data_IF_954195313232
#
_entry.id   IF_954195313232
#
_cell.length_a   1.000
_cell.length_b   1.000
_cell.length_c   1.000
_cell.angle_alpha   90.00
_cell.angle_beta   90.00
_cell.angle_gamma   90.00
#
_symmetry.space_group_name_H-M   'P 1'
#
loop_
_entity.id
_entity.type
_entity.pdbx_description
1 polymer ?
#
# COMPACT_ATOMS: atom_id res chain seq x y z
N UNK A 1 10.66 31.82 -26.26
CA UNK A 1 10.62 30.12 -25.87
C UNK A 1 11.16 30.24 -24.81
N UNK A 2 10.55 31.15 -23.44
CA UNK A 2 10.57 30.79 -22.21
C UNK A 2 9.49 30.06 -21.66
N UNK A 3 8.05 30.99 -21.74
CA UNK A 3 6.78 30.52 -21.58
C UNK A 3 6.78 28.93 -21.55
N UNK A 4 7.26 28.27 -22.19
CA UNK A 4 7.00 26.64 -22.81
C UNK A 4 7.85 26.01 -22.09
N UNK A 5 8.61 26.44 -21.36
CA UNK A 5 9.99 25.64 -20.62
C UNK A 5 9.06 25.56 -18.61
N UNK A 6 8.70 27.05 -18.66
CA UNK A 6 8.08 27.06 -17.13
C UNK A 6 6.59 26.25 -17.26
N UNK A 7 5.98 25.89 -18.15
CA UNK A 7 4.56 24.95 -18.28
C UNK A 7 5.24 23.93 -18.22
N UNK A 8 6.36 23.20 -18.26
CA UNK A 8 6.55 21.82 -18.55
C UNK A 8 7.34 21.61 -17.31
N UNK A 9 7.67 22.56 -16.57
CA UNK A 9 8.17 22.49 -14.88
C UNK A 9 6.54 21.84 -14.01
N UNK A 10 5.87 22.63 -14.56
CA UNK A 10 4.77 22.31 -13.42
C UNK A 10 4.16 20.98 -13.40
N UNK A 11 3.76 20.39 -14.35
CA UNK A 11 3.26 19.11 -14.92
C UNK A 11 3.95 18.30 -13.85
N UNK A 12 5.50 18.31 -14.07
CA UNK A 12 6.01 16.95 -13.47
C UNK A 12 5.88 16.95 -12.09
N UNK A 13 5.43 17.83 -10.85
CA UNK A 13 5.09 17.75 -9.68
C UNK A 13 4.08 16.80 -9.23
N UNK A 14 3.04 15.96 -10.34
CA UNK A 14 2.02 15.49 -9.81
C UNK A 14 2.30 13.58 -9.25
N UNK A 15 3.03 12.95 -9.88
CA UNK A 15 2.73 11.62 -9.60
C UNK A 15 4.60 11.03 -8.47
N UNK A 16 4.12 11.10 -7.76
CA UNK A 16 4.95 10.31 -6.60
C UNK A 16 4.36 10.00 -4.93
N UNK A 17 2.88 9.49 -5.45
CA UNK A 17 2.61 8.99 -4.14
C UNK A 17 1.93 7.45 -4.44
N UNK A 18 3.01 6.63 -4.20
CA UNK A 18 3.18 5.20 -4.28
C UNK A 18 3.15 5.14 -3.16
N UNK A 19 2.71 5.46 -1.61
CA UNK A 19 2.41 4.71 -0.52
C UNK A 19 1.54 3.26 -0.62
N UNK A 20 1.90 2.45 -0.73
CA UNK A 20 1.02 0.96 -0.87
C UNK A 20 0.20 0.90 0.83
N UNK A 21 -0.47 2.10 0.90
CA UNK A 21 -0.93 2.20 2.25
C UNK A 21 -2.44 2.63 1.86
N UNK A 22 -3.36 2.66 2.06
CA UNK A 22 -4.63 3.65 1.89
C UNK A 22 -5.69 4.12 3.18
N UNK A 23 -5.94 4.95 3.52
CA UNK A 23 -7.04 5.15 4.61
C UNK A 23 -8.57 5.78 4.07
N UNK A 24 -9.51 5.08 4.64
CA UNK A 24 -11.03 5.21 4.49
C UNK A 24 -11.75 5.82 5.53
N UNK A 25 -11.85 6.77 5.37
CA UNK A 25 -13.17 7.72 7.06
C UNK A 25 -13.73 6.99 7.25
N UNK A 26 -13.96 7.01 8.04
CA UNK A 26 -15.61 6.74 8.66
C UNK A 26 -16.80 7.30 8.48
N UNK A 27 -17.54 7.33 7.89
CA UNK A 27 -18.51 7.91 7.44
C UNK A 27 -19.87 7.79 8.50
N UNK A 28 -20.16 8.65 9.12
CA UNK A 28 -21.26 9.02 10.45
C UNK A 28 -22.63 9.74 9.39
N UNK A 29 -22.74 8.84 8.85
CA UNK A 29 -24.36 9.16 8.08
C UNK A 29 -25.69 9.05 8.72
N UNK A 30 -26.12 8.53 10.09
CA UNK A 30 -27.04 8.49 11.04
C UNK A 30 -26.39 8.84 12.65
N UNK A 31 -26.56 9.52 13.03
CA UNK A 31 -26.28 10.39 14.44
C UNK A 31 -27.00 9.40 15.19
N UNK A 32 -28.51 8.38 15.20
CA UNK A 32 -29.20 7.45 15.48
C UNK A 32 -28.46 7.06 15.71
N UNK A 33 -27.79 5.73 14.83
CA UNK A 33 -27.14 4.56 14.54
C UNK A 33 -25.66 5.20 14.06
N UNK A 34 -24.89 4.96 14.93
CA UNK A 34 -23.79 5.21 14.99
C UNK A 34 -22.61 3.96 14.29
N UNK A 35 -21.83 3.74 13.33
CA UNK A 35 -21.43 2.69 12.83
C UNK A 35 -20.81 2.40 14.10
N UNK A 36 -20.77 0.53 14.51
CA UNK A 36 -19.63 -0.15 15.43
C UNK A 36 -18.68 -0.74 14.98
N UNK A 37 -18.12 -0.05 13.76
CA UNK A 37 -16.58 -0.66 13.27
C UNK A 37 -16.44 0.02 11.93
N UNK A 38 -16.19 -0.67 11.04
CA UNK A 38 -15.14 -0.69 9.35
C UNK A 38 -15.85 -1.16 8.33
N UNK A 39 -16.40 -1.23 7.37
CA UNK A 39 -16.96 -2.37 6.49
C UNK A 39 -15.56 -2.11 5.89
N UNK A 40 -15.02 -3.20 5.43
CA UNK A 40 -14.17 -3.71 4.31
C UNK A 40 -14.83 -3.65 2.44
N UNK A 41 -13.58 -3.54 1.38
CA UNK A 41 -14.14 -4.14 0.23
C UNK A 41 -14.82 -5.04 0.06
N UNK A 42 -15.00 -6.15 0.96
CA UNK A 42 -16.19 -7.08 0.52
C UNK A 42 -17.06 -6.88 1.52
N UNK A 43 -17.89 -6.18 2.12
CA UNK A 43 -18.43 -5.51 2.98
C UNK A 43 -18.67 -6.17 4.32
N UNK A 44 -17.72 -6.96 4.32
CA UNK A 44 -17.63 -7.61 6.05
C UNK A 44 -17.07 -6.47 7.26
N UNK A 45 -17.81 -6.24 8.02
CA UNK A 45 -17.88 -5.15 9.09
C UNK A 45 -16.60 -5.91 9.77
N UNK A 46 -15.60 -5.24 10.56
CA UNK A 46 -14.82 -5.51 11.33
C UNK A 46 -14.88 -4.52 12.80
N UNK A 47 -14.74 -4.68 13.73
CA UNK A 47 -15.16 -3.98 14.99
C UNK A 47 -13.98 -2.94 15.25
N UNK A 48 -14.39 -1.88 15.82
CA UNK A 48 -13.37 -0.83 16.70
C UNK A 48 -11.89 -1.86 17.47
N UNK A 49 -10.86 -1.28 16.72
CA UNK A 49 -9.66 -2.33 17.42
C UNK A 49 -9.41 -3.25 16.80
N UNK A 50 -9.92 -3.81 15.82
CA UNK A 50 -10.06 -4.97 15.27
C UNK A 50 -8.61 -4.59 14.49
N UNK A 51 -7.90 -5.30 14.09
CA UNK A 51 -6.66 -5.66 12.99
C UNK A 51 -6.76 -7.23 12.44
N UNK A 52 -6.19 -7.24 11.56
CA UNK A 52 -6.58 -8.29 10.36
C UNK A 52 -5.84 -8.13 9.01
N UNK A 53 -5.28 -9.54 8.86
CA UNK A 53 -4.42 -9.38 7.66
C UNK A 53 -4.80 -9.46 6.07
N UNK A 54 -5.14 -9.22 5.41
CA UNK A 54 -5.99 -10.03 3.99
C UNK A 54 -4.81 -9.15 2.69
N UNK A 55 -4.84 -10.20 1.79
CA UNK A 55 -3.79 -9.71 0.30
C UNK A 55 -2.60 -9.20 0.82
N UNK A 56 -1.98 -9.58 1.67
CA UNK A 56 -0.64 -9.22 1.88
C UNK A 56 -0.44 -7.47 2.84
N UNK A 57 -1.72 -7.27 2.72
CA UNK A 57 -2.23 -6.10 3.68
C UNK A 57 -2.46 -6.39 5.23
N UNK A 58 -1.70 -5.44 6.27
CA UNK A 58 -2.07 -5.53 7.65
C UNK A 58 -3.24 -3.70 7.28
N UNK A 59 -4.29 -4.54 7.90
CA UNK A 59 -5.46 -3.73 8.15
C UNK A 59 -5.26 -3.41 9.35
N UNK A 60 -6.42 -2.07 9.96
CA UNK A 60 -6.81 -1.69 11.01
C UNK A 60 -8.16 -1.27 10.98
N UNK A 61 -9.04 -1.33 11.98
CA UNK A 61 -10.05 -0.48 12.20
C UNK A 61 -10.02 0.47 13.68
N UNK A 62 -10.26 1.62 13.56
CA UNK A 62 -9.77 2.42 14.61
C UNK A 62 -11.57 3.53 14.11
N UNK A 63 -11.47 4.47 15.35
CA UNK A 63 -12.63 5.31 15.21
C UNK A 63 -12.82 6.60 14.44
N UNK A 64 -11.30 6.80 13.81
CA UNK A 64 -11.05 7.64 12.22
C UNK A 64 -10.96 6.93 11.61
N UNK A 65 -11.42 5.50 11.23
CA UNK A 65 -11.40 5.05 9.53
C UNK A 65 -10.81 3.84 9.65
N UNK A 66 -10.68 3.09 8.57
CA UNK A 66 -10.12 1.59 8.34
C UNK A 66 -8.67 2.21 7.65
N UNK A 67 -7.44 1.65 7.72
CA UNK A 67 -6.46 1.84 7.92
C UNK A 67 -5.64 0.56 7.00
N UNK A 68 -5.40 0.45 5.28
CA UNK A 68 -4.66 -1.06 5.31
C UNK A 68 -3.05 0.09 4.99
N UNK A 69 -1.96 -1.16 5.01
CA UNK A 69 -1.12 -0.85 4.57
C UNK A 69 0.08 -2.45 3.89
N UNK A 70 0.45 -2.21 2.84
CA UNK A 70 1.31 -3.69 2.47
C UNK A 70 1.78 -3.99 3.27
N UNK A 71 1.98 -5.56 3.29
CA UNK A 71 3.09 -5.71 4.23
C UNK A 71 4.71 -6.29 2.86
N UNK A 72 3.66 -6.06 1.25
CA UNK A 72 5.44 -5.90 0.06
C UNK A 72 6.25 -5.40 0.65
N UNK A 73 7.51 -6.06 0.82
CA UNK A 73 9.00 -4.92 0.83
C UNK A 73 8.91 -3.93 -0.90
N UNK A 74 8.81 -2.65 -0.60
CA UNK A 74 8.45 -1.62 -1.41
C UNK A 74 10.20 -1.94 -2.51
N UNK A 75 9.86 -2.44 -3.92
CA UNK A 75 10.59 -2.92 -5.07
C UNK A 75 11.69 -1.49 -5.12
N UNK A 76 10.99 -0.03 -4.93
CA UNK A 76 11.45 1.08 -5.36
C UNK A 76 12.63 1.37 -4.05
N UNK A 77 12.55 0.68 -3.35
CA UNK A 77 13.79 0.86 -2.29
C UNK A 77 14.76 0.27 -2.03
N UNK A 78 14.81 -1.14 -2.73
CA UNK A 78 15.71 -1.96 -2.76
C UNK A 78 16.33 -1.73 -3.94
N UNK A 79 17.67 -1.68 -3.83
CA UNK A 79 18.74 -1.14 -4.86
C UNK A 79 19.23 -2.72 -5.60
N UNK A 80 18.98 -2.99 -6.25
CA UNK A 80 18.79 -4.45 -7.22
C UNK A 80 19.90 -4.30 -7.74
N UNK A 81 21.20 -5.16 -8.30
CA UNK A 81 22.11 -4.90 -9.01
C UNK A 81 21.80 -5.83 -10.78
N UNK A 82 22.49 -5.61 -11.48
CA UNK A 82 22.29 -5.74 -13.02
C UNK A 82 22.11 -7.44 -12.99
N UNK A 83 23.53 -7.99 -12.09
CA UNK A 83 23.30 -9.28 -11.86
C UNK A 83 22.26 -10.02 -10.79
N UNK A 84 21.22 -9.31 -10.05
CA UNK A 84 20.26 -9.36 -9.40
C UNK A 84 18.73 -9.50 -9.75
N UNK A 85 18.37 -10.23 -9.61
CA UNK A 85 16.15 -9.88 -9.87
C UNK A 85 15.33 -10.18 -8.16
N UNK A 86 14.65 -9.66 -8.17
CA UNK A 86 13.84 -9.30 -7.20
C UNK A 86 12.65 -11.03 -7.24
N UNK A 87 12.85 -11.99 -6.57
CA UNK A 87 11.47 -12.80 -6.65
C UNK A 87 10.64 -12.60 -5.50
N UNK A 88 9.36 -12.17 -5.85
CA UNK A 88 8.19 -12.33 -4.83
C UNK A 88 7.23 -13.52 -4.99
N UNK A 89 7.18 -13.72 -3.36
CA UNK A 89 6.56 -14.77 -2.89
C UNK A 89 5.16 -13.90 -2.50
N UNK A 90 4.08 -14.08 -3.08
CA UNK A 90 2.60 -13.35 -2.71
C UNK A 90 2.37 -14.40 -1.88
N UNK A 91 2.20 -15.43 -1.46
CA UNK A 91 1.20 -16.44 -0.11
C UNK A 91 2.27 -16.24 0.95
N UNK A 92 3.82 -15.84 0.81
CA UNK A 92 4.34 -15.29 2.15
C UNK A 92 4.44 -13.75 2.38
N UNK A 93 3.63 -13.62 0.99
CA UNK A 93 4.00 -11.73 1.71
C UNK A 93 5.09 -11.02 1.92
N UNK A 94 6.41 -11.40 0.93
CA UNK A 94 7.79 -11.66 0.82
C UNK A 94 8.76 -11.53 -0.26
N UNK A 95 9.54 -10.52 -0.55
CA UNK A 95 10.21 -10.61 -1.42
C UNK A 95 11.92 -10.58 -1.42
N UNK A 96 12.47 -11.35 -2.05
CA UNK A 96 13.51 -11.88 -2.18
C UNK A 96 14.53 -11.41 -3.23
N UNK A 97 16.04 -10.88 -2.71
CA UNK A 97 16.93 -10.21 -4.45
C UNK A 97 17.55 -11.81 -4.55
N UNK A 98 17.85 -12.07 -5.37
CA UNK A 98 18.78 -13.51 -5.82
C UNK A 98 19.55 -13.13 -7.42
N UNK A 99 20.55 -13.40 -6.90
CA UNK A 99 21.31 -14.05 -8.54
C UNK A 99 21.08 -14.45 -9.65
N UNK A 100 20.81 -13.95 -10.81
CA UNK A 100 20.19 -14.32 -12.05
C UNK A 100 21.18 -15.54 -12.47
N UNK A 101 22.06 -15.63 -12.17
CA UNK A 101 22.91 -16.86 -12.36
C UNK A 101 22.99 -17.94 -11.92
N UNK A 102 22.14 -17.77 -10.05
CA UNK A 102 22.05 -18.87 -9.48
C UNK A 102 21.25 -18.42 -7.93
N UNK A 103 19.64 -18.70 -8.47
CA UNK A 103 18.09 -18.57 -7.60
C UNK A 103 18.76 -18.92 -5.92
N UNK A 104 19.79 -19.67 -5.87
CA UNK A 104 20.24 -19.89 -4.36
C UNK A 104 21.01 -18.75 -3.45
N UNK A 105 21.55 -18.06 -4.15
CA UNK A 105 22.30 -16.92 -3.89
C UNK A 105 21.73 -15.52 -3.59
N UNK A 106 21.47 -15.30 -2.45
CA UNK A 106 20.96 -13.59 -2.28
C UNK A 106 22.07 -12.65 -2.25
#
# INVERSE_FOLDING_TARGET
>A
MASFHVFLCLLGLVVLCHSDSFFQKLELKDLKNPPKGCVDKDGKQHDFGSEWDRDCMACSCTSEGLSCSSKMPNANTVDISEDCELVVDKDACSAKVVMKSDKTKE
#
